data_IF_951091569354
#
_entry.id   IF_951091569354
#
_cell.length_a   1.000
_cell.length_b   1.000
_cell.length_c   1.000
_cell.angle_alpha   90.00
_cell.angle_beta   90.00
_cell.angle_gamma   90.00
#
_symmetry.space_group_name_H-M   'P 1'
#
loop_
_entity.id
_entity.type
_entity.pdbx_description
1 polymer ?
#
# COMPACT_ATOMS: atom_id res chain seq x y z
N UNK A 1 11.90 -4.37 14.85
CA UNK A 1 13.25 -3.37 14.51
C UNK A 1 12.65 -2.06 13.25
N UNK A 2 12.42 -1.03 13.28
CA UNK A 2 12.15 -0.39 12.56
C UNK A 2 12.80 0.32 11.72
N UNK A 3 12.03 0.68 10.45
CA UNK A 3 12.66 1.49 9.16
C UNK A 3 12.12 2.48 8.67
N UNK A 4 13.30 3.52 7.85
CA UNK A 4 12.80 4.87 7.37
C UNK A 4 11.85 4.55 6.12
N UNK A 5 10.81 4.59 5.96
CA UNK A 5 9.25 5.16 4.51
C UNK A 5 9.47 6.65 4.16
N UNK A 6 9.77 6.74 2.64
CA UNK A 6 9.78 7.65 2.14
C UNK A 6 8.49 7.90 1.28
N UNK A 7 7.50 8.90 1.49
CA UNK A 7 6.57 9.41 1.15
C UNK A 7 6.43 9.89 -0.30
N UNK A 8 6.30 8.86 -1.20
CA UNK A 8 6.13 9.35 -2.49
C UNK A 8 5.02 9.82 -2.76
N UNK A 9 5.13 11.07 -3.78
CA UNK A 9 3.78 11.53 -4.57
C UNK A 9 3.58 10.09 -5.88
N UNK A 10 2.60 9.37 -5.96
CA UNK A 10 2.66 8.80 -6.94
C UNK A 10 0.95 8.39 -7.35
N UNK A 11 0.58 9.65 -8.83
CA UNK A 11 -0.33 9.56 -9.50
C UNK A 11 0.39 9.68 -10.75
N UNK A 12 0.18 7.87 -11.26
CA UNK A 12 0.91 8.65 -12.84
C UNK A 12 -0.03 7.20 -13.28
N UNK A 13 0.00 8.15 -15.06
CA UNK A 13 -0.78 7.83 -16.23
C UNK A 13 0.40 6.80 -16.67
N UNK A 14 0.06 5.72 -16.98
CA UNK A 14 0.96 4.62 -17.49
C UNK A 14 0.45 4.44 -18.97
N UNK A 15 0.25 5.35 -20.25
CA UNK A 15 -0.14 3.76 -21.23
C UNK A 15 -0.96 4.71 -22.03
N UNK A 16 -1.70 4.22 -23.18
CA UNK A 16 -2.55 4.93 -23.94
C UNK A 16 -3.61 4.98 -23.39
N UNK A 17 -4.45 6.33 -24.08
CA UNK A 17 -5.60 6.87 -22.94
C UNK A 17 -6.67 5.38 -22.74
N UNK A 18 -6.78 5.53 -21.56
CA UNK A 18 -7.88 4.13 -21.05
C UNK A 18 -6.80 3.48 -19.87
N UNK A 19 -5.47 3.64 -20.04
CA UNK A 19 -4.71 2.76 -19.30
C UNK A 19 -3.97 3.47 -17.87
N UNK A 20 -4.03 3.27 -16.85
CA UNK A 20 -3.86 3.94 -15.52
C UNK A 20 -3.13 2.63 -14.81
N UNK A 21 -2.51 3.40 -13.71
CA UNK A 21 -1.54 2.86 -12.30
C UNK A 21 -1.92 4.11 -11.25
N UNK A 22 -2.42 4.07 -10.26
CA UNK A 22 -2.66 4.26 -9.34
C UNK A 22 -1.86 3.98 -7.69
N UNK A 23 -1.01 4.75 -7.01
CA UNK A 23 -0.88 4.18 -5.46
C UNK A 23 -1.02 5.34 -4.66
N UNK A 24 -2.66 5.25 -3.49
CA UNK A 24 -2.93 6.25 -2.81
C UNK A 24 -2.13 5.53 -1.11
N UNK A 25 -1.65 6.50 -0.68
CA UNK A 25 -1.32 6.00 0.93
C UNK A 25 -2.47 6.38 1.52
N UNK A 26 -2.73 5.69 2.66
CA UNK A 26 -3.85 5.62 3.58
C UNK A 26 -3.39 5.45 4.90
N UNK A 27 -4.07 5.28 6.03
CA UNK A 27 -3.87 4.72 7.16
C UNK A 27 -5.28 4.46 7.69
N UNK A 28 -4.97 3.04 8.86
CA UNK A 28 -5.57 2.31 9.12
C UNK A 28 -5.67 2.18 11.18
N UNK A 29 -6.63 2.87 11.72
CA UNK A 29 -6.67 3.17 13.28
C UNK A 29 -6.65 1.43 13.84
N UNK A 30 -5.41 0.12 14.39
CA UNK A 30 -5.63 -0.80 14.43
C UNK A 30 -5.35 -0.60 15.55
N UNK A 31 -5.94 -1.52 17.02
CA UNK A 31 -5.91 -1.35 18.32
C UNK A 31 -5.00 -0.15 18.76
N UNK A 32 -5.25 0.70 19.02
CA UNK A 32 -4.57 2.04 19.33
C UNK A 32 -3.59 2.36 18.39
N UNK A 33 -3.35 2.05 17.18
CA UNK A 33 -1.81 2.03 16.50
C UNK A 33 -2.61 2.02 15.29
N UNK A 34 -1.65 3.33 14.50
CA UNK A 34 -1.83 3.78 13.01
C UNK A 34 -0.78 2.90 12.32
N UNK A 35 -1.81 2.02 11.50
CA UNK A 35 -1.27 1.69 10.13
C UNK A 35 -0.82 1.99 9.02
N UNK A 36 -0.16 2.37 7.91
CA UNK A 36 0.38 3.28 7.40
C UNK A 36 0.40 1.63 5.84
N UNK A 37 -0.72 1.78 5.14
CA UNK A 37 -0.92 1.57 4.22
C UNK A 37 -1.00 2.27 2.55
N UNK A 38 -0.64 1.15 1.29
CA UNK A 38 -0.56 1.61 0.28
C UNK A 38 -1.44 1.09 -0.72
N UNK A 39 -3.16 1.64 -0.97
CA UNK A 39 -3.59 0.94 -2.34
C UNK A 39 -3.11 1.39 -3.13
N UNK A 40 -2.88 0.14 -4.04
CA UNK A 40 -2.59 0.14 -5.64
C UNK A 40 -3.75 -0.38 -6.33
N UNK A 41 -3.70 0.06 -7.68
CA UNK A 41 -4.97 -0.64 -8.50
C UNK A 41 -4.23 -0.02 -10.14
N UNK A 42 -4.85 -0.94 -11.07
CA UNK A 42 -4.48 -0.35 -12.57
C UNK A 42 -5.89 -0.69 -13.53
N UNK A 43 -5.69 -0.31 -13.97
CA UNK A 43 -6.64 0.10 -15.27
C UNK A 43 -6.25 -0.63 -16.80
N UNK A 44 -6.98 -0.98 -17.48
CA UNK A 44 -7.06 -1.69 -18.71
C UNK A 44 -5.25 -2.66 -18.61
N UNK A 45 -5.20 -3.54 -17.57
CA UNK A 45 -4.10 -4.36 -17.37
C UNK A 45 -4.00 -5.65 -18.85
N UNK A 46 -2.77 -6.04 -19.30
CA UNK A 46 -2.43 -6.58 -20.62
C UNK A 46 -1.33 -7.84 -19.80
N UNK A 47 -1.90 -8.80 -19.94
CA UNK A 47 -0.38 -10.27 -19.56
C UNK A 47 0.30 -10.65 -20.76
N UNK A 48 1.45 -10.44 -20.56
CA UNK A 48 2.54 -11.60 -21.53
C UNK A 48 1.73 -13.10 -22.08
N UNK A 49 0.45 -13.04 -21.64
CA UNK A 49 -0.43 -14.71 -21.60
C UNK A 49 -1.15 -14.15 -22.67
N UNK A 50 -1.19 -13.30 -23.52
CA UNK A 50 -2.35 -12.89 -24.26
C UNK A 50 -3.62 -12.72 -23.80
N UNK A 51 -3.33 -12.32 -22.52
CA UNK A 51 -5.20 -12.28 -21.75
C UNK A 51 -5.21 -10.55 -20.98
N UNK A 52 -5.90 -9.87 -20.38
CA UNK A 52 -5.94 -8.75 -19.74
C UNK A 52 -7.07 -9.13 -18.57
N UNK A 53 -7.27 -8.20 -18.13
CA UNK A 53 -8.14 -7.77 -16.99
C UNK A 53 -8.72 -6.36 -16.86
N UNK A 54 -10.06 -5.71 -17.05
CA UNK A 54 -10.50 -4.56 -17.35
C UNK A 54 -10.01 -3.46 -15.93
N UNK A 55 -9.80 -4.22 -14.62
CA UNK A 55 -8.98 -4.16 -13.51
C UNK A 55 -8.51 -5.11 -12.51
N UNK A 56 -7.39 -4.44 -11.87
CA UNK A 56 -6.28 -4.92 -10.94
C UNK A 56 -6.32 -3.90 -9.58
N UNK A 57 -6.10 -4.62 -8.25
CA UNK A 57 -6.21 -3.88 -7.23
C UNK A 57 -5.61 -5.08 -6.14
N UNK A 58 -5.13 -4.16 -5.06
CA UNK A 58 -4.24 -4.60 -4.25
C UNK A 58 -3.46 -3.73 -2.49
N UNK A 59 -3.31 -4.25 -2.18
CA UNK A 59 -3.51 -3.41 -0.74
C UNK A 59 -1.70 -3.93 -0.10
N UNK A 60 -0.79 -2.48 0.06
CA UNK A 60 1.00 -2.83 0.71
C UNK A 60 0.64 -2.26 1.56
N UNK A 61 0.77 -2.60 2.88
CA UNK A 61 0.76 -2.78 4.57
C UNK A 61 2.35 -2.48 4.68
N UNK A 62 2.82 -0.99 4.78
CA UNK A 62 3.95 -0.71 5.55
C UNK A 62 4.37 -1.43 7.15
N UNK A 63 3.23 -1.08 7.69
CA UNK A 63 3.64 -1.25 9.30
C UNK A 63 2.67 -0.05 10.16
N UNK A 64 2.87 -0.46 11.28
CA UNK A 64 2.63 0.53 12.43
C UNK A 64 3.62 1.85 11.66
N UNK A 65 3.29 2.64 12.30
CA UNK A 65 3.76 4.62 12.03
C UNK A 65 3.74 4.83 13.75
N UNK A 66 5.15 4.74 13.60
CA UNK A 66 6.15 5.22 15.14
C UNK A 66 6.56 6.64 15.15
N UNK A 67 6.98 7.36 14.07
CA UNK A 67 7.20 8.68 13.53
C UNK A 67 6.42 9.04 12.38
N UNK A 68 5.42 10.06 12.16
CA UNK A 68 4.63 10.68 11.38
C UNK A 68 5.06 11.82 10.31
N UNK A 69 5.64 11.65 9.72
CA UNK A 69 6.08 12.86 8.43
C UNK A 69 7.17 13.38 9.33
N UNK A 70 7.94 13.32 10.20
CA UNK A 70 8.93 13.57 11.08
C UNK A 70 9.97 14.38 10.54
N UNK A 71 10.84 14.22 9.17
CA UNK A 71 11.73 14.93 8.62
C UNK A 71 11.35 14.59 6.90
N UNK A 72 12.29 15.40 6.24
CA UNK A 72 12.42 15.41 4.94
C UNK A 72 13.65 14.46 4.20
N UNK A 73 13.62 14.20 2.97
CA UNK A 73 14.91 13.50 2.04
C UNK A 73 15.20 14.44 1.09
N UNK A 74 16.19 14.22 0.99
CA UNK A 74 17.40 15.23 -0.08
C UNK A 74 16.13 15.75 -1.57
N UNK A 75 15.32 14.69 -1.62
CA UNK A 75 14.65 14.87 -2.85
C UNK A 75 13.45 16.01 -2.40
N UNK A 76 13.20 16.18 -1.03
CA UNK A 76 12.04 16.72 -0.64
C UNK A 76 10.72 15.68 -0.46
N UNK A 77 11.00 14.92 0.13
CA UNK A 77 9.77 13.38 0.25
C UNK A 77 9.83 13.48 1.59
N UNK A 78 8.42 13.33 1.98
CA UNK A 78 8.34 13.34 4.40
C UNK A 78 8.97 11.96 4.30
N UNK A 79 9.11 11.79 5.35
CA UNK A 79 9.79 10.69 5.91
C UNK A 79 8.94 10.05 7.00
N UNK A 80 9.02 9.07 7.33
CA UNK A 80 8.21 8.17 8.34
C UNK A 80 9.24 7.15 9.06
N UNK A 81 8.84 6.47 10.05
CA UNK A 81 9.59 5.58 10.76
C UNK A 81 8.27 4.84 11.11
N UNK A 82 8.50 3.39 10.71
CA UNK A 82 7.34 2.29 10.55
C UNK A 82 8.33 1.17 11.43
N UNK A 83 7.15 0.75 12.15
CA UNK A 83 7.59 -0.68 12.29
C UNK A 83 6.87 -1.62 11.67
N UNK A 84 7.83 -2.85 11.12
CA UNK A 84 6.64 -4.10 10.56
C UNK A 84 5.43 -4.45 11.35
N UNK A 85 4.50 -5.24 10.89
CA UNK A 85 3.94 -5.83 11.24
C UNK A 85 4.30 -7.79 10.85
N UNK A 86 4.57 -8.17 12.30
CA UNK A 86 5.47 -9.40 11.61
C UNK A 86 4.28 -10.68 12.72
N UNK A 87 3.46 -9.95 13.09
CA UNK A 87 2.49 -11.13 14.03
C UNK A 87 1.66 -11.89 12.67
N UNK A 88 1.26 -12.96 12.70
CA UNK A 88 0.39 -13.38 11.22
C UNK A 88 -1.37 -13.14 11.85
N UNK A 89 -1.38 -13.28 13.60
CA UNK A 89 -3.12 -12.74 13.78
C UNK A 89 -3.15 -11.77 13.36
N UNK A 90 -2.24 -10.52 13.77
CA UNK A 90 -2.16 -9.15 13.34
C UNK A 90 -2.34 -8.88 11.89
N UNK A 91 -1.55 -9.54 11.22
CA UNK A 91 -2.02 -9.42 9.62
C UNK A 91 -2.90 -10.08 9.18
N UNK A 92 -3.60 -11.08 9.37
CA UNK A 92 -4.69 -11.53 9.62
C UNK A 92 -6.25 -11.03 9.69
N UNK A 93 -6.29 -10.22 10.50
CA UNK A 93 -7.02 -9.19 11.21
C UNK A 93 -6.92 -7.89 10.38
N UNK A 94 -6.19 -7.69 9.98
CA UNK A 94 -5.64 -6.05 9.75
C UNK A 94 -5.71 -6.53 7.42
N UNK A 95 -5.71 -7.85 7.41
CA UNK A 95 -6.00 -7.56 6.28
C UNK A 95 -8.00 -8.21 5.58
N UNK A 96 -8.52 -8.76 6.43
CA UNK A 96 -9.83 -8.84 6.70
C UNK A 96 -10.61 -7.22 6.93
N UNK A 97 -9.53 -6.37 7.96
CA UNK A 97 -10.47 -4.90 8.20
C UNK A 97 -10.05 -4.30 6.73
N UNK A 98 -9.36 -4.30 5.79
CA UNK A 98 -8.90 -3.42 4.65
C UNK A 98 -9.38 -3.87 3.00
N UNK A 99 -9.42 -5.57 3.47
CA UNK A 99 -10.13 -6.24 2.13
C UNK A 99 -11.05 -7.27 2.33
N UNK A 100 -12.26 -6.77 3.34
CA UNK A 100 -13.24 -7.75 3.66
C UNK A 100 -14.02 -8.75 2.76
N UNK A 101 -13.69 -9.98 2.56
CA UNK A 101 -14.53 -11.00 1.46
C UNK A 101 -13.28 -12.32 0.77
N UNK A 102 -13.56 -12.84 0.15
CA UNK A 102 -12.12 -13.65 -0.56
C UNK A 102 -11.80 -13.11 -1.31
N UNK A 103 -10.37 -12.65 -0.45
CA UNK A 103 -9.08 -11.82 -1.03
C UNK A 103 -8.17 -11.45 -0.60
N UNK A 104 -8.32 -11.81 0.86
CA UNK A 104 -7.22 -11.65 1.57
C UNK A 104 -5.58 -11.63 0.98
N UNK A 105 -5.64 -12.42 -0.06
CA UNK A 105 -4.05 -12.34 -0.47
C UNK A 105 -3.83 -11.59 -1.62
N UNK A 106 -4.76 -10.63 -1.61
CA UNK A 106 -4.08 -9.00 -2.11
C UNK A 106 -3.67 -7.81 -0.85
N UNK A 107 -3.61 -8.53 0.50
CA UNK A 107 -3.11 -7.58 1.44
C UNK A 107 -1.99 -8.19 1.35
N UNK A 108 -0.85 -7.50 1.05
CA UNK A 108 0.42 -7.80 1.26
C UNK A 108 1.45 -7.14 2.51
N UNK A 109 1.92 -7.49 2.70
CA UNK A 109 2.55 -7.24 4.18
C UNK A 109 4.84 -7.41 4.26
N UNK A 110 5.12 -6.11 4.00
CA UNK A 110 6.47 -5.73 3.44
C UNK A 110 6.96 -5.09 4.60
#
# INVERSE_FOLDING_TARGET
MTYVYAHLSRDEHVGPEGDRYSATEQTLLYRGRTVLYQYVDAVGVTFCTATGAPYTGGINVKGYVVKWKYDTNENGEPLSEIEPITDPQQQAEISQLLWPGPGAHRVNFW
#
